data_IF_709721522929
#
_entry.id   IF_709721522929
#
_cell.length_a   1.000
_cell.length_b   1.000
_cell.length_c   1.000
_cell.angle_alpha   90.00
_cell.angle_beta   90.00
_cell.angle_gamma   90.00
#
_symmetry.space_group_name_H-M   'P 1'
#
loop_
_entity.id
_entity.type
_entity.pdbx_description
1 polymer ?
#
# COMPACT_ATOMS: atom_id res chain seq x y z
N UNK A 1 0.77 -35.42 19.56
CA UNK A 1 0.94 -34.56 18.48
C UNK A 1 1.98 -33.39 18.86
N UNK A 2 2.76 -33.92 17.54
CA UNK A 2 4.12 -32.62 17.59
C UNK A 2 3.95 -31.25 18.25
N UNK A 3 4.30 -31.06 18.50
CA UNK A 3 4.62 -28.98 18.95
C UNK A 3 4.39 -28.30 17.71
N UNK A 4 4.98 -28.41 16.41
CA UNK A 4 4.78 -27.82 15.11
C UNK A 4 3.10 -28.04 14.80
N UNK A 5 3.39 -29.89 14.55
CA UNK A 5 1.76 -29.64 14.30
C UNK A 5 0.67 -29.42 15.40
N UNK A 6 0.67 -28.59 16.35
CA UNK A 6 0.03 -27.92 17.44
C UNK A 6 -0.06 -26.20 17.34
N UNK A 7 1.25 -25.96 16.63
CA UNK A 7 1.00 -24.96 16.25
C UNK A 7 0.46 -24.26 15.20
N UNK A 8 0.45 -24.67 14.06
CA UNK A 8 0.19 -24.58 12.93
C UNK A 8 -1.46 -24.64 12.59
N UNK A 9 -1.87 -26.02 13.53
CA UNK A 9 -3.17 -26.16 13.24
C UNK A 9 -3.79 -25.61 14.48
N UNK A 10 -3.48 -24.95 15.49
CA UNK A 10 -4.14 -24.97 16.90
C UNK A 10 -4.21 -23.06 16.82
N UNK A 11 -2.69 -22.96 17.34
CA UNK A 11 -2.27 -21.45 17.89
C UNK A 11 -2.14 -20.56 16.98
N UNK A 12 -1.38 -20.92 15.74
CA UNK A 12 -1.61 -19.87 14.47
C UNK A 12 -2.99 -19.40 14.04
N UNK A 13 -3.76 -20.52 13.70
CA UNK A 13 -5.01 -20.34 13.07
C UNK A 13 -5.76 -19.11 14.10
N UNK A 14 -5.54 -19.39 15.39
CA UNK A 14 -6.42 -18.87 16.78
C UNK A 14 -6.11 -17.01 16.65
N UNK A 15 -4.46 -17.12 16.52
CA UNK A 15 -4.01 -15.85 16.82
C UNK A 15 -4.15 -14.97 15.39
N UNK A 16 -4.31 -15.64 14.31
CA UNK A 16 -4.13 -15.18 12.93
C UNK A 16 -6.00 -14.22 12.92
N UNK A 17 -7.13 -14.80 13.75
CA UNK A 17 -7.84 -14.38 13.57
C UNK A 17 -8.34 -13.24 14.12
N UNK A 18 -7.71 -13.29 15.53
CA UNK A 18 -7.55 -11.90 15.97
C UNK A 18 -6.68 -10.43 15.96
N UNK A 19 -5.71 -11.04 15.03
CA UNK A 19 -4.37 -10.44 14.84
C UNK A 19 -4.71 -9.65 13.38
N UNK A 20 -5.24 -10.59 12.07
CA UNK A 20 -5.67 -10.03 10.87
C UNK A 20 -5.86 -8.70 10.48
N UNK A 21 -6.95 -8.05 11.41
CA UNK A 21 -7.30 -6.64 11.91
C UNK A 21 -5.86 -5.37 11.53
N UNK A 22 -5.05 -5.72 12.82
CA UNK A 22 -3.88 -5.52 13.25
C UNK A 22 -2.49 -5.27 11.92
N UNK A 23 -2.53 -6.45 11.51
CA UNK A 23 -1.69 -7.29 10.18
C UNK A 23 -2.23 -5.77 9.08
N UNK A 24 -3.54 -5.94 8.32
CA UNK A 24 -3.64 -5.20 7.62
C UNK A 24 -3.69 -3.97 7.82
N UNK A 25 -3.92 -2.91 9.01
CA UNK A 25 -3.59 -1.54 9.00
C UNK A 25 -2.60 -1.36 9.19
N UNK A 26 -1.60 -2.41 9.79
CA UNK A 26 0.02 -2.22 9.36
C UNK A 26 0.45 -2.14 8.26
N UNK A 27 0.25 -3.48 7.27
CA UNK A 27 0.52 -3.04 6.16
C UNK A 27 -0.20 -1.53 5.43
N UNK A 28 -1.21 -1.69 5.57
CA UNK A 28 -1.85 -0.01 4.91
C UNK A 28 -0.75 0.96 5.45
N UNK A 29 -0.70 1.14 6.71
CA UNK A 29 0.39 1.88 6.87
C UNK A 29 1.99 1.99 6.55
N UNK A 30 2.39 1.05 6.82
CA UNK A 30 4.15 1.06 5.95
C UNK A 30 3.73 1.27 3.83
N UNK A 31 3.08 0.66 3.45
CA UNK A 31 2.88 1.05 2.18
C UNK A 31 2.29 2.04 1.53
N UNK A 32 2.01 3.13 2.51
CA UNK A 32 1.55 4.82 2.00
C UNK A 32 2.71 5.68 3.14
N UNK A 33 3.51 4.96 3.45
CA UNK A 33 4.69 5.53 4.19
C UNK A 33 5.55 6.65 3.62
N UNK A 34 4.92 7.74 3.21
CA UNK A 34 5.79 9.04 2.41
C UNK A 34 6.83 9.80 3.23
N UNK A 35 6.92 10.05 4.70
CA UNK A 35 7.58 10.62 5.70
C UNK A 35 8.88 9.52 5.82
N UNK A 36 8.75 8.44 5.90
CA UNK A 36 10.07 7.56 5.80
C UNK A 36 10.22 7.76 4.61
N UNK A 37 10.45 7.20 3.40
CA UNK A 37 11.16 7.29 1.75
C UNK A 37 11.49 8.85 1.56
N UNK A 38 10.70 9.93 2.22
CA UNK A 38 11.27 11.01 1.73
C UNK A 38 12.34 11.63 2.36
N UNK A 39 11.98 11.35 3.77
CA UNK A 39 13.11 12.02 4.65
C UNK A 39 14.32 10.87 4.79
N UNK A 40 14.24 9.87 4.82
CA UNK A 40 15.61 8.95 4.77
C UNK A 40 16.60 9.14 3.34
N UNK A 41 15.84 8.99 2.23
CA UNK A 41 16.74 8.32 1.02
C UNK A 41 16.54 9.14 0.46
N UNK A 42 15.14 10.29 0.28
CA UNK A 42 14.61 10.60 -1.28
C UNK A 42 13.89 9.66 -2.33
N UNK A 43 13.63 8.15 -2.15
CA UNK A 43 13.95 6.74 -2.88
C UNK A 43 14.91 6.96 -3.90
N UNK A 44 16.02 6.87 -3.38
CA UNK A 44 17.22 6.69 -4.23
C UNK A 44 17.61 5.22 -3.17
N UNK A 45 18.67 4.11 -3.41
CA UNK A 45 19.79 4.75 -4.84
C UNK A 45 19.00 4.20 -6.39
N UNK A 46 19.93 5.00 -7.10
CA UNK A 46 19.39 4.35 -8.41
C UNK A 46 17.85 5.10 -8.89
N UNK A 47 18.09 5.37 -10.44
CA UNK A 47 16.62 5.66 -10.92
C UNK A 47 15.88 4.29 -11.68
N UNK A 48 14.87 4.45 -11.86
CA UNK A 48 13.94 3.18 -12.75
C UNK A 48 13.64 4.18 -14.04
N UNK A 49 13.71 5.35 -14.37
CA UNK A 49 13.33 6.18 -15.52
C UNK A 49 12.31 6.94 -15.01
N UNK A 50 11.87 8.02 -15.47
CA UNK A 50 10.53 9.05 -15.69
C UNK A 50 11.05 9.79 -14.19
N UNK A 51 12.11 9.77 -13.71
CA UNK A 51 12.60 10.80 -12.38
C UNK A 51 12.08 9.80 -10.86
N UNK A 52 11.45 8.65 -11.11
CA UNK A 52 11.54 7.49 -9.65
C UNK A 52 12.73 7.25 -9.43
N UNK A 53 13.15 7.16 -8.36
CA UNK A 53 14.15 6.39 -7.79
C UNK A 53 13.95 4.61 -7.28
N UNK A 54 14.82 4.06 -7.07
CA UNK A 54 14.33 2.66 -6.76
C UNK A 54 13.39 1.65 -5.54
N UNK A 55 13.55 2.90 -4.21
CA UNK A 55 12.77 2.74 -3.31
C UNK A 55 11.51 3.87 -3.49
N UNK A 56 11.22 5.06 -4.84
CA UNK A 56 9.93 5.21 -4.27
C UNK A 56 8.66 4.51 -4.68
N UNK A 57 7.91 5.18 -3.71
CA UNK A 57 6.68 4.72 -3.41
C UNK A 57 5.47 5.78 -4.46
N UNK A 58 4.31 5.35 -4.66
CA UNK A 58 3.57 5.88 -5.94
C UNK A 58 3.84 7.59 -5.33
N UNK A 59 2.99 7.72 -3.87
CA UNK A 59 3.48 9.01 -3.48
C UNK A 59 4.31 9.60 -3.09
N UNK A 60 5.84 9.21 -3.40
CA UNK A 60 6.81 9.52 -3.27
C UNK A 60 6.98 10.38 -4.43
N UNK A 61 7.35 9.37 -5.42
CA UNK A 61 7.58 9.59 -6.54
C UNK A 61 6.47 10.63 -7.17
N UNK A 62 5.17 11.06 -7.08
CA UNK A 62 3.93 12.05 -7.66
C UNK A 62 4.44 13.27 -6.92
N UNK A 63 5.12 12.93 -5.43
CA UNK A 63 5.60 14.26 -4.46
C UNK A 63 6.73 15.24 -5.39
N UNK A 64 7.90 13.68 -5.89
CA UNK A 64 9.14 14.49 -6.49
C UNK A 64 8.90 14.98 -7.81
N UNK A 65 7.74 14.77 -8.74
CA UNK A 65 7.39 15.32 -9.77
C UNK A 65 6.81 16.65 -9.74
N UNK A 66 6.22 16.74 -8.75
CA UNK A 66 5.52 18.22 -8.49
C UNK A 66 6.85 19.47 -7.94
N UNK A 67 7.98 18.65 -7.19
CA UNK A 67 8.89 19.87 -6.31
C UNK A 67 10.15 19.53 -7.17
N UNK A 68 10.44 18.97 -8.05
CA UNK A 68 11.88 19.01 -8.47
C UNK A 68 12.11 20.48 -9.33
N UNK A 69 13.27 20.45 -9.56
CA UNK A 69 14.03 21.74 -10.53
C UNK A 69 12.88 21.95 -11.74
N UNK A 70 12.00 21.25 -12.37
CA UNK A 70 11.27 21.60 -13.24
C UNK A 70 9.66 20.46 -13.06
N UNK A 71 9.03 21.23 -12.18
CA UNK A 71 7.71 20.44 -11.38
C UNK A 71 6.67 20.37 -13.29
N UNK A 72 6.61 19.22 -12.94
CA UNK A 72 5.57 18.31 -13.90
C UNK A 72 4.09 18.02 -13.74
N UNK A 73 3.47 19.38 -12.84
CA UNK A 73 2.17 19.10 -12.74
C UNK A 73 0.98 17.89 -13.42
N UNK A 74 0.83 18.56 -14.57
CA UNK A 74 0.05 17.71 -15.59
C UNK A 74 0.73 16.16 -15.66
N UNK A 75 1.43 15.95 -15.37
CA UNK A 75 2.00 15.06 -15.83
C UNK A 75 1.51 13.60 -14.35
N UNK A 76 2.19 14.41 -13.29
CA UNK A 76 1.36 14.00 -11.41
C UNK A 76 -0.03 14.32 -11.47
N UNK A 77 -0.66 14.87 -11.94
CA UNK A 77 -2.07 14.80 -12.18
C UNK A 77 -3.21 13.57 -12.95
N UNK A 78 -2.52 13.63 -13.74
CA UNK A 78 -2.88 12.36 -14.94
C UNK A 78 -1.99 11.19 -14.26
N UNK A 79 -1.22 10.97 -13.42
CA UNK A 79 -0.64 9.57 -12.51
C UNK A 79 -1.85 9.33 -11.44
N UNK A 80 -1.91 10.40 -10.73
CA UNK A 80 -2.78 10.34 -9.64
C UNK A 80 -4.31 10.20 -10.25
N UNK A 81 -5.01 10.47 -11.09
CA UNK A 81 -5.92 10.03 -11.58
C UNK A 81 -5.95 8.74 -12.02
N UNK A 82 -5.10 8.08 -13.16
CA UNK A 82 -4.85 6.64 -13.32
C UNK A 82 -5.08 5.83 -12.46
N UNK A 83 -3.97 6.39 -10.91
CA UNK A 83 -4.29 5.37 -9.70
C UNK A 83 -5.06 5.08 -9.24
N UNK A 84 -6.30 5.98 -8.87
CA UNK A 84 -7.06 6.17 -8.58
C UNK A 84 -8.39 5.74 -8.78
N UNK A 85 -8.39 6.27 -10.23
CA UNK A 85 -9.12 4.81 -10.90
C UNK A 85 -8.78 3.10 -10.65
N UNK A 86 -7.79 2.78 -10.69
CA UNK A 86 -7.47 1.58 -10.53
C UNK A 86 -7.82 1.38 -8.91
N UNK A 87 -7.41 2.13 -7.87
CA UNK A 87 -7.73 1.61 -6.57
C UNK A 87 -9.34 1.90 -6.04
N UNK A 88 -10.19 2.66 -6.81
CA UNK A 88 -11.46 2.65 -6.71
C UNK A 88 -12.23 1.20 -7.75
N UNK A 89 -11.76 1.00 -8.45
CA UNK A 89 -12.42 -0.48 -9.12
C UNK A 89 -11.84 -1.53 -8.49
N UNK A 90 -10.31 -1.90 -7.55
CA UNK A 90 -10.38 -3.64 -6.86
C UNK A 90 -10.93 -2.76 -5.34
N UNK A 91 -11.08 -1.71 -5.16
CA UNK A 91 -11.93 -1.23 -3.61
C UNK A 91 -13.39 -1.77 -3.75
N UNK A 92 -13.62 -1.65 -4.92
CA UNK A 92 -15.57 -2.29 -5.70
C UNK A 92 -15.85 -3.79 -5.75
N UNK A 93 -14.11 -4.30 -6.15
CA UNK A 93 -14.32 -5.85 -6.20
C UNK A 93 -14.04 -6.13 -5.19
N UNK A 94 -13.15 -5.96 -4.12
CA UNK A 94 -12.67 -6.34 -3.47
C UNK A 94 -14.39 -6.08 -1.87
N UNK A 95 -14.87 -5.11 -2.10
CA UNK A 95 -16.32 -4.63 -1.28
C UNK A 95 -17.77 -5.83 -1.63
N UNK A 96 -17.45 -6.10 -3.20
CA UNK A 96 -18.31 -7.07 -3.24
C UNK A 96 -18.40 -8.25 -3.20
N UNK A 97 -17.22 -8.33 -2.82
CA UNK A 97 -16.72 -10.17 -2.92
C UNK A 97 -16.98 -10.87 -0.80
N UNK A 98 -16.58 -8.77 0.08
CA UNK A 98 -16.31 -9.52 1.35
C UNK A 98 -17.75 -9.18 1.61
N UNK A 99 -18.92 -9.12 1.22
CA UNK A 99 -20.28 -9.24 1.82
C UNK A 99 -20.37 -8.00 2.49
N UNK A 100 -19.62 -7.02 2.52
CA UNK A 100 -19.71 -6.12 3.13
C UNK A 100 -20.82 -5.11 3.17
N UNK A 101 -21.59 -5.27 2.53
CA UNK A 101 -23.20 -4.80 2.55
C UNK A 101 -24.44 -5.95 3.25
N UNK A 102 -23.97 -7.30 3.39
CA UNK A 102 -25.22 -7.77 3.97
C UNK A 102 -24.52 -7.93 5.29
N UNK A 103 -23.89 -7.22 5.83
CA UNK A 103 -24.11 -7.43 7.69
C UNK A 103 -25.90 -5.70 8.39
N UNK A 104 -26.26 -6.25 7.41
CA UNK A 104 -27.69 -5.53 8.17
C UNK A 104 -28.32 -6.53 8.15
N UNK A 105 -28.62 -7.81 8.89
CA UNK A 105 -29.40 -8.48 9.54
C UNK A 105 -29.59 -9.24 10.89
#
# INVERSE_FOLDING_TARGET
>A
ANAWKRFSNITLPAIFLVAAPTFITQYTGNFNNFSMIYLFNNGGPGSVGGGAGSTDILISWIYKLTTGTSPQYSMASAITLIISAIVICVSLLVFKKTNAFNMED
#
